data_IF_299661852893
#
_entry.id   IF_299661852893
#
_cell.length_a   1.000
_cell.length_b   1.000
_cell.length_c   1.000
_cell.angle_alpha   90.00
_cell.angle_beta   90.00
_cell.angle_gamma   90.00
#
_symmetry.space_group_name_H-M   'P 1'
#
loop_
_entity.id
_entity.type
_entity.pdbx_description
1 polymer ?
#
# COMPACT_ATOMS: atom_id res chain seq x y z
N UNK A 1 -11.38 -10.80 7.09
CA UNK A 1 -10.65 -11.42 6.62
C UNK A 1 -10.75 -12.06 5.12
N UNK A 2 -10.63 -13.20 5.02
CA UNK A 2 -11.36 -13.98 3.73
C UNK A 2 -11.20 -12.67 2.48
N UNK A 3 -12.92 -12.04 2.44
CA UNK A 3 -13.75 -11.62 1.86
C UNK A 3 -12.51 -10.01 1.19
N UNK A 4 -11.79 -8.86 2.13
CA UNK A 4 -11.03 -8.55 1.89
C UNK A 4 -9.95 -8.78 0.69
N UNK A 5 -9.36 -9.83 1.57
CA UNK A 5 -8.04 -10.56 0.89
C UNK A 5 -8.29 -11.50 -1.09
N UNK A 6 -9.96 -11.39 -1.10
CA UNK A 6 -10.53 -11.89 -2.29
C UNK A 6 -10.33 -10.72 -3.40
N UNK A 7 -10.95 -9.87 -2.37
CA UNK A 7 -11.15 -8.46 -3.23
C UNK A 7 -10.10 -7.80 -3.53
N UNK A 8 -8.84 -7.75 -3.10
CA UNK A 8 -7.44 -7.54 -3.30
C UNK A 8 -6.79 -8.10 -4.04
N UNK A 9 -6.98 -9.40 -4.21
CA UNK A 9 -6.24 -10.68 -5.38
C UNK A 9 -7.15 -9.91 -6.51
N UNK A 10 -8.20 -9.75 -6.56
CA UNK A 10 -9.28 -9.76 -7.85
C UNK A 10 -8.24 -8.37 -8.45
N UNK A 11 -8.29 -7.30 -7.58
CA UNK A 11 -8.30 -6.19 -8.51
C UNK A 11 -6.22 -6.29 -8.67
N UNK A 12 -5.67 -6.99 -8.11
CA UNK A 12 -4.26 -6.90 -8.39
C UNK A 12 -4.19 -8.03 -9.57
N UNK A 13 -5.29 -8.98 -9.85
CA UNK A 13 -5.11 -9.95 -10.78
C UNK A 13 -5.60 -9.34 -12.46
N UNK A 14 -7.24 -7.74 -12.20
CA UNK A 14 -7.53 -7.41 -13.23
C UNK A 14 -5.90 -6.59 -13.65
N UNK A 15 -5.16 -6.01 -12.75
CA UNK A 15 -3.75 -5.06 -13.17
C UNK A 15 -3.19 -5.90 -14.15
N UNK A 16 -2.77 -7.01 -13.70
CA UNK A 16 -2.57 -7.92 -15.06
C UNK A 16 -2.87 -8.18 -15.49
N UNK A 17 -3.81 -8.59 -15.82
CA UNK A 17 -4.96 -9.32 -17.28
C UNK A 17 -5.37 -7.98 -18.20
N UNK A 18 -5.60 -6.89 -17.64
CA UNK A 18 -6.35 -5.66 -18.23
C UNK A 18 -4.93 -4.42 -18.01
N UNK A 19 -4.02 -4.81 -17.20
CA UNK A 19 -2.83 -3.64 -17.68
C UNK A 19 -2.39 -3.56 -18.86
N UNK A 20 -1.89 -4.85 -19.68
CA UNK A 20 -1.29 -4.55 -20.93
C UNK A 20 -1.68 -3.51 -21.81
N UNK A 21 -3.38 -3.02 -22.21
CA UNK A 21 -4.43 -2.42 -22.75
C UNK A 21 -4.22 -1.38 -22.31
N UNK A 22 -3.79 -0.63 -20.88
CA UNK A 22 -3.93 0.13 -20.40
C UNK A 22 -2.55 1.06 -20.45
N UNK A 23 -1.19 0.14 -20.13
CA UNK A 23 0.01 0.65 -19.85
C UNK A 23 0.91 0.45 -21.44
N UNK A 24 1.47 1.12 -21.94
CA UNK A 24 2.19 0.54 -23.22
C UNK A 24 3.87 0.41 -22.77
N UNK A 25 4.24 1.25 -21.68
CA UNK A 25 5.56 1.14 -21.49
C UNK A 25 5.87 -0.27 -20.53
N UNK A 26 4.81 -0.80 -19.64
CA UNK A 26 5.38 -2.00 -19.22
C UNK A 26 4.45 -3.12 -18.91
N UNK A 27 3.50 -2.56 -19.95
CA UNK A 27 2.23 -3.76 -19.35
C UNK A 27 1.80 -3.42 -18.19
N UNK A 28 0.40 -4.41 -17.50
CA UNK A 28 0.07 -5.10 -16.18
C UNK A 28 1.11 -5.11 -15.26
N UNK A 29 2.47 -5.74 -15.65
CA UNK A 29 3.11 -5.88 -14.67
C UNK A 29 3.76 -5.10 -14.32
N UNK A 30 4.13 -3.88 -15.02
CA UNK A 30 4.36 -2.51 -14.31
C UNK A 30 3.90 -1.62 -13.60
N UNK A 31 2.21 -2.00 -13.69
CA UNK A 31 1.12 -1.13 -12.77
C UNK A 31 0.96 -2.23 -11.63
N UNK A 32 1.04 -3.48 -11.87
CA UNK A 32 1.38 -4.73 -10.69
C UNK A 32 2.59 -3.94 -9.55
N UNK A 33 3.72 -4.02 -10.28
CA UNK A 33 5.20 -3.86 -9.78
C UNK A 33 5.60 -2.47 -8.67
N UNK A 34 4.73 -1.50 -9.41
CA UNK A 34 4.08 0.09 -9.40
C UNK A 34 3.77 0.16 -7.84
N UNK A 35 2.11 -0.65 -7.74
CA UNK A 35 1.52 -0.85 -6.28
C UNK A 35 2.27 -1.87 -5.95
N UNK A 36 3.13 -2.77 -5.61
CA UNK A 36 3.38 -3.34 -4.46
C UNK A 36 4.52 -3.10 -4.20
N UNK A 37 5.53 -2.45 -5.00
CA UNK A 37 6.68 -1.94 -4.27
C UNK A 37 6.30 -0.72 -3.62
N UNK A 38 5.48 0.26 -4.09
CA UNK A 38 5.42 1.59 -3.15
C UNK A 38 4.81 1.53 -1.94
N UNK A 39 3.60 0.40 -2.07
CA UNK A 39 2.70 -0.16 -0.70
C UNK A 39 3.69 -0.40 0.12
N UNK A 40 4.63 -1.42 -0.25
CA UNK A 40 5.82 -2.11 1.22
C UNK A 40 6.87 -0.74 1.31
N UNK A 41 7.26 -0.04 0.35
CA UNK A 41 8.16 0.57 0.58
C UNK A 41 7.59 1.59 1.38
N UNK A 42 6.46 1.87 1.42
CA UNK A 42 5.82 3.23 2.58
C UNK A 42 5.46 2.82 3.85
N UNK A 43 5.39 1.46 3.97
CA UNK A 43 5.46 0.91 5.46
C UNK A 43 6.54 0.80 5.82
N UNK A 44 7.82 0.72 5.27
CA UNK A 44 9.23 0.38 6.10
C UNK A 44 9.43 2.16 5.83
N UNK A 45 9.26 2.65 5.18
CA UNK A 45 9.19 4.38 5.06
C UNK A 45 8.54 5.08 6.29
N UNK A 46 7.33 4.63 6.85
CA UNK A 46 7.16 5.12 7.87
C UNK A 46 7.56 4.81 9.26
N UNK A 47 7.62 3.51 9.42
CA UNK A 47 8.21 2.56 10.09
C UNK A 47 9.75 2.98 10.54
N UNK A 48 11.16 3.53 9.47
CA UNK A 48 12.05 4.43 9.51
C UNK A 48 11.61 5.62 10.16
N UNK A 49 10.49 6.48 9.83
CA UNK A 49 10.26 8.00 10.18
C UNK A 49 9.87 7.94 11.36
N UNK A 50 9.15 6.92 11.41
CA UNK A 50 8.15 7.29 13.21
C UNK A 50 8.97 6.33 13.85
N UNK A 51 10.25 5.84 13.51
CA UNK A 51 11.40 5.19 14.69
C UNK A 51 12.41 6.50 15.08
N UNK A 52 13.11 7.18 14.01
CA UNK A 52 13.30 8.41 14.35
C UNK A 52 12.94 9.67 14.23
N UNK A 53 12.02 9.99 14.51
CA UNK A 53 11.25 11.20 14.75
C UNK A 53 9.66 11.17 15.35
N UNK A 54 9.45 9.91 15.51
CA UNK A 54 7.85 9.72 16.10
C UNK A 54 8.12 10.21 17.21
N UNK A 55 6.91 11.07 17.55
CA UNK A 55 6.92 11.84 19.24
C UNK A 55 5.26 11.57 19.49
N UNK A 56 4.75 11.61 18.48
CA UNK A 56 2.81 11.40 18.27
C UNK A 56 2.41 10.27 17.94
N UNK A 57 1.43 9.55 18.48
CA UNK A 57 0.83 8.33 18.44
C UNK A 57 -0.42 8.69 17.38
N UNK A 58 -0.49 7.54 16.80
CA UNK A 58 -1.87 8.15 15.31
C UNK A 58 -3.61 6.97 16.22
N UNK A 59 -2.57 5.80 16.81
CA UNK A 59 -3.61 5.31 17.33
C UNK A 59 -2.77 4.29 18.25
N UNK A 60 -3.42 4.57 19.77
CA UNK A 60 -2.96 4.21 20.74
C UNK A 60 -3.67 2.72 21.58
N UNK A 61 -4.90 2.92 20.87
CA UNK A 61 -5.64 1.45 21.26
C UNK A 61 -5.59 0.32 20.12
N UNK A 62 -4.97 0.96 19.17
CA UNK A 62 -4.91 -0.08 17.48
C UNK A 62 -3.55 -0.75 17.58
N UNK A 63 -2.94 0.24 17.17
CA UNK A 63 -1.23 0.06 17.02
C UNK A 63 -0.57 0.96 17.37
N UNK A 64 0.27 0.87 18.90
CA UNK A 64 0.93 1.43 19.37
C UNK A 64 2.21 1.82 18.86
N UNK A 65 3.06 1.62 17.69
CA UNK A 65 4.06 1.79 17.32
C UNK A 65 4.07 3.26 15.40
N UNK A 66 2.53 3.39 15.63
CA UNK A 66 2.29 3.92 14.00
C UNK A 66 2.41 5.53 14.83
N UNK A 67 2.89 5.99 14.76
CA UNK A 67 3.50 7.98 14.48
C UNK A 67 3.00 8.63 13.28
N UNK A 68 2.14 9.55 13.67
CA UNK A 68 1.91 11.30 12.61
C UNK A 68 3.12 11.39 11.96
N UNK A 69 4.13 11.50 12.76
CA UNK A 69 5.41 11.93 12.03
C UNK A 69 6.09 10.78 10.97
N UNK A 70 5.87 9.64 11.24
CA UNK A 70 5.89 8.25 11.05
C UNK A 70 5.13 8.31 9.35
N UNK A 71 3.86 8.35 9.18
CA UNK A 71 2.49 8.69 8.54
C UNK A 71 3.36 10.03 7.20
N UNK A 72 3.64 10.93 7.79
CA UNK A 72 4.03 12.37 6.73
C UNK A 72 5.15 11.59 6.34
N UNK A 73 6.31 11.41 6.64
CA UNK A 73 7.63 10.99 6.56
C UNK A 73 7.45 9.73 5.37
N UNK A 74 6.57 8.86 5.33
CA UNK A 74 6.51 7.54 4.54
C UNK A 74 5.45 7.80 3.42
N UNK A 75 4.56 8.57 3.70
CA UNK A 75 3.58 9.30 1.80
C UNK A 75 4.60 10.12 1.61
N UNK A 76 5.29 11.26 2.09
CA UNK A 76 5.93 12.19 1.61
C UNK A 76 7.13 11.76 0.68
N UNK A 77 8.29 10.48 1.15
CA UNK A 77 8.71 9.94 0.58
C UNK A 77 8.22 8.88 -0.64
N UNK A 78 7.36 8.05 -0.10
CA UNK A 78 6.60 7.41 -1.39
C UNK A 78 5.99 8.22 -2.57
N UNK A 79 5.69 9.52 -2.46
CA UNK A 79 5.41 10.20 -3.61
C UNK A 79 6.74 10.74 -4.46
N UNK A 80 8.03 10.81 -3.77
CA UNK A 80 9.09 11.20 -4.28
C UNK A 80 9.92 9.86 -5.29
N UNK A 81 9.26 8.79 -4.61
CA UNK A 81 9.62 7.54 -5.20
C UNK A 81 8.81 7.39 -6.58
N UNK A 82 7.70 7.58 -6.21
CA UNK A 82 6.55 7.05 -7.35
C UNK A 82 6.63 8.63 -8.14
N UNK A 83 7.07 9.42 -7.93
CA UNK A 83 7.41 10.66 -9.00
C UNK A 83 8.54 10.05 -10.09
N UNK A 84 9.69 9.79 -9.52
CA UNK A 84 10.79 9.63 -10.08
C UNK A 84 10.71 7.87 -10.92
N UNK A 85 10.11 7.16 -9.93
CA UNK A 85 10.18 5.62 -10.66
C UNK A 85 9.21 5.44 -11.49
N UNK A 86 7.70 6.24 -11.45
CA UNK A 86 6.56 6.04 -12.02
C UNK A 86 6.68 5.94 -13.49
N UNK A 87 6.66 6.86 -13.92
CA UNK A 87 6.76 7.05 -15.75
C UNK A 87 7.31 6.26 -16.38
N UNK A 88 8.68 5.51 -16.11
CA UNK A 88 9.05 4.07 -16.56
C UNK A 88 8.75 3.03 -16.24
N UNK A 89 7.52 2.66 -15.31
CA UNK A 89 6.91 1.94 -15.15
C UNK A 89 5.55 1.45 -15.46
N UNK A 90 4.63 3.05 -15.70
CA UNK A 90 3.27 3.19 -15.89
C UNK A 90 3.16 4.10 -16.55
N UNK A 91 1.77 4.53 -17.34
CA UNK A 91 1.58 5.14 -18.24
C UNK A 91 1.81 6.82 -17.76
N UNK A 92 1.93 6.74 -16.95
CA UNK A 92 1.25 8.41 -15.86
C UNK A 92 2.91 9.23 -15.75
N UNK A 93 2.76 10.38 -16.35
CA UNK A 93 3.58 11.52 -15.57
C UNK A 93 4.03 11.62 -14.76
N UNK A 94 4.98 12.03 -14.29
CA UNK A 94 5.94 12.32 -12.30
C UNK A 94 4.79 12.82 -11.99
N UNK A 95 3.83 13.77 -12.30
CA UNK A 95 2.68 14.23 -11.59
C UNK A 95 1.85 13.26 -11.51
N UNK A 96 1.34 13.02 -12.16
CA UNK A 96 0.46 11.84 -11.93
C UNK A 96 0.88 10.56 -11.05
N UNK A 97 2.41 10.55 -11.05
CA UNK A 97 2.70 9.52 -10.31
C UNK A 97 2.91 9.45 -8.86
N UNK A 98 3.01 11.01 -8.60
CA UNK A 98 3.38 11.89 -7.32
C UNK A 98 2.19 11.43 -6.75
N UNK A 99 0.49 11.50 -7.54
CA UNK A 99 -0.59 11.79 -6.70
C UNK A 99 -0.75 10.46 -6.65
N UNK A 100 -0.66 9.20 -7.38
CA UNK A 100 -0.64 7.91 -7.04
C UNK A 100 0.20 7.78 -5.59
N UNK A 101 1.44 7.96 -5.58
CA UNK A 101 2.23 7.32 -4.66
C UNK A 101 1.17 8.29 -3.16
N UNK A 102 0.70 9.54 -3.65
CA UNK A 102 0.27 9.91 -1.98
C UNK A 102 -1.09 9.33 -2.12
N UNK A 103 -1.57 8.78 -2.80
CA UNK A 103 -3.05 7.89 -2.52
C UNK A 103 -2.38 6.60 -1.96
N UNK A 104 -2.06 5.80 -2.50
CA UNK A 104 -0.97 4.56 -2.29
C UNK A 104 -0.71 4.66 -0.57
N UNK A 105 0.20 5.99 -0.77
CA UNK A 105 0.95 6.17 1.10
C UNK A 105 -0.20 5.54 2.19
N UNK A 106 -1.22 6.93 1.74
CA UNK A 106 -2.64 7.02 2.44
C UNK A 106 -3.38 5.66 2.55
N UNK A 107 -3.87 5.24 1.80
CA UNK A 107 -4.36 4.32 1.57
C UNK A 107 -4.31 3.02 2.07
N UNK A 108 -3.22 2.55 1.94
CA UNK A 108 -1.52 1.39 2.50
C UNK A 108 -2.52 1.68 4.15
N UNK A 109 -1.83 3.06 4.56
CA UNK A 109 -1.46 3.37 5.74
C UNK A 109 -3.21 2.70 6.90
N UNK A 110 -4.03 3.39 5.46
CA UNK A 110 -5.74 2.80 6.73
C UNK A 110 -5.98 1.67 6.25
N UNK A 111 -5.38 1.06 5.22
CA UNK A 111 -5.40 -0.56 5.25
C UNK A 111 -4.90 -1.27 6.48
N UNK A 112 -3.59 -1.37 6.80
CA UNK A 112 -2.53 -1.46 8.01
C UNK A 112 -3.60 -1.43 9.65
N UNK A 113 -4.00 -0.05 9.14
CA UNK A 113 -4.89 -0.24 10.65
C UNK A 113 -6.54 -1.02 10.94
N UNK A 114 -6.71 -1.02 10.01
CA UNK A 114 -7.99 -1.40 9.78
C UNK A 114 -7.93 -3.02 10.19
N UNK A 115 -6.97 -3.73 9.49
CA UNK A 115 -6.45 -5.25 9.83
C UNK A 115 -5.95 -5.05 10.94
N UNK A 116 -5.38 -4.30 11.64
CA UNK A 116 -5.03 -4.13 12.82
C UNK A 116 -6.10 -4.25 13.91
N UNK A 117 -7.09 -3.34 13.67
CA UNK A 117 -7.89 -3.06 14.60
C UNK A 117 -9.29 -4.75 14.37
N UNK A 118 -9.27 -5.15 13.53
CA UNK A 118 -10.07 -6.07 13.24
C UNK A 118 -9.26 -7.50 13.74
N UNK A 119 -8.06 -7.66 13.51
CA UNK A 119 -7.41 -8.41 14.93
C UNK A 119 -7.70 -8.26 15.89
N UNK A 120 -7.80 -6.72 16.38
CA UNK A 120 -7.53 -7.03 17.82
C UNK A 120 -9.28 -7.11 18.58
N UNK A 121 -10.25 -6.91 17.78
CA UNK A 121 -11.88 -7.15 17.67
C UNK A 121 -11.67 -8.99 17.62
N UNK A 122 -11.14 -9.28 16.92
CA UNK A 122 -10.93 -11.16 16.73
C UNK A 122 -10.13 -11.79 18.29
N UNK A 123 -9.43 -10.99 18.47
CA UNK A 123 -8.99 -11.65 20.28
C UNK A 123 -7.53 -12.15 19.48
N UNK A 124 -7.22 -12.47 18.35
CA UNK A 124 -6.19 -12.89 17.71
C UNK A 124 -4.80 -11.71 17.63
N UNK A 125 -3.83 -12.00 17.90
CA UNK A 125 -3.01 -10.91 18.17
C UNK A 125 -1.87 -11.26 16.16
N UNK A 126 -2.00 -12.34 16.31
CA UNK A 126 -0.81 -12.92 14.83
C UNK A 126 -1.83 -13.84 14.06
N UNK A 127 -2.38 -13.66 12.96
CA UNK A 127 -2.73 -14.61 12.57
C UNK A 127 -2.33 -15.76 11.20
N UNK A 128 -1.10 -16.10 11.84
CA UNK A 128 -0.06 -17.39 11.16
C UNK A 128 0.96 -17.35 11.86
N UNK A 129 1.04 -18.87 13.07
CA UNK A 129 2.15 -19.55 13.56
C UNK A 129 2.86 -20.07 12.14
N UNK A 130 2.97 -19.45 11.15
CA UNK A 130 3.90 -20.65 10.16
C UNK A 130 5.22 -19.95 9.80
N UNK A 131 5.72 -18.85 10.73
CA UNK A 131 7.01 -18.41 10.72
C UNK A 131 7.08 -18.13 12.32
N UNK A 132 8.25 -18.48 12.77
CA UNK A 132 8.67 -17.79 14.22
C UNK A 132 9.45 -16.17 14.05
N UNK A 133 9.28 -15.54 14.32
CA UNK A 133 9.74 -13.65 14.58
C UNK A 133 9.92 -13.07 12.97
N UNK A 134 8.79 -13.53 11.82
CA UNK A 134 8.62 -12.70 11.23
C UNK A 134 7.22 -12.74 11.15
N UNK A 135 6.63 -11.26 11.01
CA UNK A 135 5.00 -11.39 10.88
C UNK A 135 4.75 -11.52 10.01
N UNK A 136 3.52 -12.30 10.17
CA UNK A 136 3.03 -13.34 9.21
C UNK A 136 3.38 -12.42 7.36
N UNK A 137 3.13 -13.45 6.80
CA UNK A 137 3.15 -12.86 5.17
C UNK A 137 2.02 -11.90 5.10
N UNK A 138 0.97 -12.58 5.65
CA UNK A 138 -0.46 -11.77 5.83
C UNK A 138 -0.47 -10.35 5.94
N UNK A 139 0.30 -10.12 7.43
CA UNK A 139 0.58 -8.54 7.70
C UNK A 139 1.66 -7.67 6.79
N UNK A 140 1.93 -8.39 5.78
CA UNK A 140 2.34 -7.65 4.69
C UNK A 140 1.38 -7.65 3.88
N UNK A 141 0.48 -8.09 3.62
CA UNK A 141 -0.86 -8.42 2.67
C UNK A 141 -1.95 -7.12 3.46
N UNK A 142 -1.76 -6.77 4.62
CA UNK A 142 -2.47 -5.70 5.24
C UNK A 142 -2.88 -4.09 4.57
N UNK A 143 -1.56 -3.38 4.25
CA UNK A 143 -1.36 -1.97 3.66
C UNK A 143 -2.25 -2.74 2.13
N UNK A 144 -1.65 -3.82 1.11
CA UNK A 144 -2.56 -3.66 -0.02
C UNK A 144 -3.36 -3.86 -0.28
N UNK A 145 -4.08 -4.29 1.27
CA UNK A 145 -5.79 -4.93 1.08
C UNK A 145 -6.60 -3.47 0.72
N UNK A 146 -6.23 -1.98 1.18
CA UNK A 146 -7.15 -0.86 0.96
C UNK A 146 -6.32 -0.04 -0.60
N UNK A 147 -4.73 -0.54 -0.52
CA UNK A 147 -3.85 0.51 -1.43
C UNK A 147 -4.54 -0.21 -3.14
N UNK A 148 -4.43 -1.86 -3.55
CA UNK A 148 -4.94 -2.16 -4.44
C UNK A 148 -6.15 -1.97 -5.33
N UNK A 149 -7.19 -2.20 -4.90
CA UNK A 149 -8.40 -1.31 -4.96
C UNK A 149 -8.66 0.22 -5.05
N UNK A 150 -8.16 1.00 -4.63
CA UNK A 150 -7.99 2.21 -4.76
C UNK A 150 -7.25 2.81 -6.09
N UNK A 151 -5.98 2.11 -5.75
CA UNK A 151 -5.16 2.34 -7.29
C UNK A 151 -5.64 1.64 -8.71
N UNK A 152 -6.50 0.35 -8.39
CA UNK A 152 -6.98 -0.01 -9.26
C UNK A 152 -8.12 1.09 -9.97
N UNK A 153 -9.09 1.58 -8.80
CA UNK A 153 -10.18 2.75 -9.52
C UNK A 153 -9.23 4.04 -9.85
N UNK A 154 -8.31 4.56 -9.31
CA UNK A 154 -7.54 5.65 -10.04
C UNK A 154 -6.71 5.32 -11.40
N UNK A 155 -6.20 4.11 -11.08
CA UNK A 155 -5.78 3.66 -12.86
C UNK A 155 -7.12 3.49 -13.87
N UNK A 156 -8.24 3.09 -13.56
CA UNK A 156 -9.55 2.94 -14.43
C UNK A 156 -10.35 4.08 -14.76
N UNK A 157 -10.14 5.55 -13.79
CA UNK A 157 -10.74 6.47 -14.07
C UNK A 157 -10.21 7.07 -15.29
N UNK A 158 -8.78 7.27 -14.56
CA UNK A 158 -7.92 8.20 -15.06
C UNK A 158 -7.06 7.74 -16.85
N UNK A 159 -6.79 6.22 -16.81
CA UNK A 159 -6.11 5.87 -17.89
C UNK A 159 -6.49 5.02 -18.64
N UNK A 160 -7.85 4.25 -18.31
CA UNK A 160 -8.54 3.44 -19.21
C UNK A 160 -9.70 3.98 -19.66
N UNK A 161 -10.15 3.80 -20.97
CA UNK A 161 -11.36 4.49 -21.48
C UNK A 161 -12.25 3.68 -20.78
#
# INVERSE_FOLDING_TARGET
>A
GLMMTVYTLSHMAWLLVSGDKVNPVAGGVGLLFFLVVLTQFNDVAQYCWGKLFGRHKVTLSVSPKKTWEGLIGGVATTIVVASLFGPYLTPMDWRWSALAGGILGISGFLGDIIMSAMKRDLGVKDTGGLIPGHGGILDRVDSLTYAAPVFVHFIRYFFYP
#
